data_IF_770358140255
#
_entry.id   IF_770358140255
#
_cell.length_a   1.000
_cell.length_b   1.000
_cell.length_c   1.000
_cell.angle_alpha   90.00
_cell.angle_beta   90.00
_cell.angle_gamma   90.00
#
_symmetry.space_group_name_H-M   'P 1'
#
loop_
_entity.id
_entity.type
_entity.pdbx_description
1 polymer ?
#
# COMPACT_ATOMS: atom_id res chain seq x y z
N UNK A 1 -74.73 34.72 -34.89
CA UNK A 1 -73.59 34.49 -34.75
C UNK A 1 -73.31 33.14 -33.77
N UNK A 2 -73.44 32.38 -34.24
CA UNK A 2 -73.66 30.93 -35.07
C UNK A 2 -72.31 30.12 -35.26
N UNK A 3 -72.53 28.59 -34.92
CA UNK A 3 -71.78 27.53 -34.62
C UNK A 3 -70.41 27.07 -33.98
N UNK A 4 -70.66 26.64 -32.76
CA UNK A 4 -70.63 25.21 -32.63
C UNK A 4 -69.16 24.45 -32.18
N UNK A 5 -69.01 23.17 -31.22
CA UNK A 5 -67.70 22.77 -30.62
C UNK A 5 -67.16 21.52 -31.45
N UNK A 6 -66.60 20.45 -30.91
CA UNK A 6 -65.36 19.90 -30.56
C UNK A 6 -65.24 18.37 -32.05
N UNK A 7 -63.97 18.43 -31.87
CA UNK A 7 -63.49 16.95 -32.58
C UNK A 7 -62.46 16.28 -31.84
N UNK A 8 -63.16 15.26 -31.28
CA UNK A 8 -61.99 13.89 -31.26
C UNK A 8 -62.41 13.18 -32.50
N UNK A 9 -61.68 11.87 -32.59
CA UNK A 9 -60.71 11.06 -31.94
C UNK A 9 -59.59 10.46 -33.39
N UNK A 10 -58.85 10.03 -33.19
CA UNK A 10 -57.86 9.40 -34.00
C UNK A 10 -57.28 7.97 -33.57
N UNK A 11 -58.21 7.06 -34.05
CA UNK A 11 -57.45 5.59 -33.40
C UNK A 11 -56.72 4.50 -34.49
N UNK A 12 -56.14 3.84 -34.31
CA UNK A 12 -54.75 3.29 -34.59
C UNK A 12 -55.43 2.00 -35.82
N UNK A 13 -54.81 1.27 -36.62
CA UNK A 13 -54.78 0.33 -36.66
C UNK A 13 -53.62 -0.65 -37.18
N UNK A 14 -53.32 -1.38 -36.90
CA UNK A 14 -53.24 -3.05 -36.56
C UNK A 14 -52.07 -3.09 -37.98
N UNK A 15 -50.43 -3.69 -37.65
CA UNK A 15 -50.40 -5.51 -37.51
C UNK A 15 -50.73 -6.36 -38.71
N UNK A 16 -49.85 -6.96 -39.10
CA UNK A 16 -49.47 -7.89 -39.54
C UNK A 16 -48.03 -8.67 -40.35
N UNK A 17 -48.05 -10.19 -39.89
CA UNK A 17 -46.60 -11.03 -40.02
C UNK A 17 -46.35 -11.40 -40.75
N UNK A 18 -45.33 -11.81 -40.96
CA UNK A 18 -44.12 -12.78 -41.43
C UNK A 18 -45.36 -13.88 -42.39
N UNK A 19 -44.59 -15.02 -43.10
CA UNK A 19 -43.76 -15.84 -43.24
C UNK A 19 -42.86 -16.46 -44.32
N UNK A 20 -41.96 -17.46 -44.04
CA UNK A 20 -41.31 -18.76 -44.80
C UNK A 20 -40.02 -18.62 -45.03
N UNK A 21 -38.93 -19.30 -44.32
CA UNK A 21 -39.21 -20.81 -43.89
C UNK A 21 -38.41 -21.29 -45.92
N UNK A 22 -36.97 -22.25 -45.55
CA UNK A 22 -36.85 -23.40 -46.19
C UNK A 22 -35.32 -23.11 -46.34
N UNK A 23 -34.62 -24.55 -45.75
CA UNK A 23 -34.74 -25.66 -44.52
C UNK A 23 -33.02 -26.32 -44.55
N UNK A 24 -32.67 -26.97 -43.71
CA UNK A 24 -31.99 -27.57 -42.83
C UNK A 24 -31.24 -28.98 -43.77
N UNK A 25 -30.45 -29.54 -43.35
CA UNK A 25 -29.75 -30.08 -41.82
C UNK A 25 -28.53 -30.55 -42.08
N UNK A 26 -27.96 -30.92 -41.09
CA UNK A 26 -27.09 -31.99 -40.78
C UNK A 26 -25.24 -31.98 -39.88
N UNK A 27 -25.60 -32.14 -38.48
CA UNK A 27 -24.73 -32.81 -37.96
C UNK A 27 -24.79 -32.92 -36.26
N UNK A 28 -25.81 -33.43 -36.04
CA UNK A 28 -25.40 -34.28 -34.53
C UNK A 28 -24.41 -34.09 -33.38
N UNK A 29 -25.19 -33.66 -32.29
CA UNK A 29 -23.92 -33.91 -31.54
C UNK A 29 -24.65 -34.09 -30.07
N UNK A 30 -24.78 -36.01 -29.50
CA UNK A 30 -25.19 -36.67 -28.47
C UNK A 30 -23.97 -37.07 -27.60
N UNK A 31 -24.03 -37.07 -26.76
CA UNK A 31 -22.90 -36.86 -25.32
C UNK A 31 -22.59 -37.94 -24.81
N UNK A 32 -21.29 -37.84 -24.61
CA UNK A 32 -20.57 -39.22 -24.04
C UNK A 32 -19.28 -38.55 -23.08
N UNK A 33 -19.37 -38.90 -21.68
CA UNK A 33 -18.46 -38.89 -20.78
C UNK A 33 -17.07 -37.81 -20.74
N UNK A 34 -16.67 -38.04 -19.50
CA UNK A 34 -15.11 -37.57 -18.59
C UNK A 34 -14.33 -38.97 -18.76
N UNK A 35 -12.88 -38.82 -18.39
CA UNK A 35 -12.60 -38.58 -17.64
C UNK A 35 -11.32 -38.14 -17.26
N UNK A 36 -11.34 -37.34 -15.95
CA UNK A 36 -9.68 -37.23 -15.32
C UNK A 36 -8.62 -36.52 -15.72
N UNK A 37 -8.28 -35.68 -15.28
CA UNK A 37 -6.91 -35.20 -15.08
C UNK A 37 -6.59 -33.45 -14.84
N UNK A 38 -6.80 -33.07 -13.41
CA UNK A 38 -6.17 -31.79 -13.04
C UNK A 38 -4.62 -31.94 -12.84
N UNK A 39 -4.25 -30.24 -12.84
CA UNK A 39 -4.28 -29.55 -11.70
C UNK A 39 -5.08 -28.33 -11.62
N UNK A 40 -6.10 -27.83 -11.02
CA UNK A 40 -6.11 -26.20 -9.95
C UNK A 40 -5.38 -26.20 -9.03
N UNK A 41 -4.66 -24.87 -8.84
CA UNK A 41 -4.26 -24.63 -7.84
C UNK A 41 -5.37 -24.21 -7.07
N UNK A 42 -5.01 -25.20 -5.74
CA UNK A 42 -6.25 -24.68 -4.77
C UNK A 42 -5.53 -24.84 -3.89
N UNK A 43 -4.87 -23.58 -3.57
CA UNK A 43 -4.65 -23.25 -2.45
C UNK A 43 -5.71 -22.13 -1.70
N UNK A 44 -6.60 -22.52 -1.88
CA UNK A 44 -7.74 -21.89 -0.46
C UNK A 44 -6.90 -21.68 0.83
N UNK A 45 -7.09 -20.44 1.40
CA UNK A 45 -6.84 -20.25 2.77
C UNK A 45 -7.89 -21.20 3.25
N UNK A 46 -7.05 -21.71 4.29
CA UNK A 46 -8.13 -22.58 4.88
C UNK A 46 -9.22 -21.28 5.72
N UNK A 47 -10.16 -21.72 6.04
CA UNK A 47 -11.68 -20.84 6.80
C UNK A 47 -10.79 -20.58 8.02
N UNK A 48 -10.66 -19.34 8.83
CA UNK A 48 -10.83 -19.33 10.21
C UNK A 48 -11.38 -20.15 10.89
N UNK A 49 -11.27 -21.13 11.82
CA UNK A 49 -12.14 -21.56 12.44
C UNK A 49 -12.80 -20.83 13.82
N UNK A 50 -14.27 -21.07 13.73
CA UNK A 50 -14.92 -20.31 14.97
C UNK A 50 -14.73 -20.35 15.78
N UNK A 51 -14.73 -19.09 16.69
CA UNK A 51 -14.00 -18.56 18.53
C UNK A 51 -14.28 -20.04 19.35
N UNK A 52 -14.30 -20.92 18.87
CA UNK A 52 -14.82 -21.85 20.18
C UNK A 52 -13.75 -22.99 20.62
N UNK A 53 -13.36 -23.30 19.35
CA UNK A 53 -12.22 -24.39 18.89
C UNK A 53 -10.52 -24.15 19.77
N UNK A 54 -10.35 -24.48 21.18
CA UNK A 54 -8.71 -24.20 21.26
C UNK A 54 -8.27 -24.60 20.78
N UNK A 55 -7.16 -23.67 20.89
CA UNK A 55 -6.20 -24.16 19.19
C UNK A 55 -5.68 -25.62 19.63
N UNK A 56 -5.95 -26.64 18.74
CA UNK A 56 -4.60 -28.13 19.06
C UNK A 56 -3.73 -27.84 18.59
N UNK A 57 -2.74 -28.43 19.93
CA UNK A 57 -1.14 -28.32 20.15
C UNK A 57 -0.98 -29.52 19.64
N UNK A 58 -0.08 -29.77 18.65
CA UNK A 58 0.50 -31.36 18.15
C UNK A 58 1.02 -31.84 19.44
N UNK A 59 1.23 -33.31 19.54
CA UNK A 59 1.39 -33.42 20.70
C UNK A 59 2.85 -34.39 20.42
N UNK A 60 3.64 -34.39 20.88
CA UNK A 60 5.06 -33.78 21.35
C UNK A 60 6.07 -32.74 20.47
N UNK A 61 5.63 -31.73 20.61
CA UNK A 61 6.16 -30.30 20.39
C UNK A 61 6.45 -29.86 21.69
N UNK A 62 7.45 -29.37 21.43
CA UNK A 62 7.97 -28.31 22.65
C UNK A 62 7.17 -27.66 23.60
N UNK A 63 5.85 -27.18 22.69
CA UNK A 63 4.69 -26.41 23.12
C UNK A 63 3.79 -27.63 23.78
N UNK A 64 3.58 -28.74 23.90
CA UNK A 64 2.64 -29.70 24.86
C UNK A 64 3.32 -29.62 25.84
N UNK A 65 4.57 -29.68 25.98
CA UNK A 65 5.64 -30.47 26.88
C UNK A 65 5.17 -28.79 27.97
N UNK A 66 5.59 -27.52 26.96
CA UNK A 66 5.43 -26.69 28.37
C UNK A 66 4.11 -26.22 28.13
N UNK A 67 2.53 -26.68 27.94
CA UNK A 67 1.43 -26.60 28.09
C UNK A 67 1.45 -27.31 29.32
N UNK A 68 1.28 -28.65 29.45
CA UNK A 68 1.82 -29.55 30.56
C UNK A 68 2.38 -28.92 32.00
N UNK A 69 3.57 -28.34 31.54
CA UNK A 69 4.21 -27.75 32.49
C UNK A 69 3.63 -26.62 33.07
N UNK A 70 2.85 -25.96 32.69
CA UNK A 70 2.15 -24.86 32.91
C UNK A 70 0.76 -25.12 33.44
N UNK A 71 -0.10 -25.76 33.18
CA UNK A 71 -1.10 -26.35 33.71
C UNK A 71 -0.65 -27.73 35.23
N UNK A 72 0.15 -27.86 35.39
CA UNK A 72 0.93 -28.33 36.43
C UNK A 72 1.16 -27.25 37.41
N UNK A 73 1.77 -26.21 37.07
CA UNK A 73 2.18 -25.67 38.20
C UNK A 73 0.76 -24.04 38.48
N UNK A 74 0.20 -24.37 37.47
CA UNK A 74 -0.80 -23.05 37.93
C UNK A 74 -2.26 -23.13 37.56
N UNK A 75 -2.49 -24.25 36.82
CA UNK A 75 -4.04 -24.97 36.55
C UNK A 75 -4.45 -24.66 35.39
N UNK A 76 -5.78 -24.95 34.90
CA UNK A 76 -6.21 -25.07 34.23
C UNK A 76 -5.79 -23.32 32.82
N UNK A 77 -4.48 -23.78 31.87
CA UNK A 77 -4.33 -22.42 31.22
C UNK A 77 -4.93 -22.81 29.77
N UNK A 78 -5.62 -21.25 29.66
CA UNK A 78 -6.50 -20.67 28.63
C UNK A 78 -5.34 -20.10 27.68
N UNK A 79 -5.48 -21.60 26.33
CA UNK A 79 -4.38 -21.26 25.30
C UNK A 79 -5.36 -20.43 24.36
N UNK A 80 -4.72 -18.57 23.95
CA UNK A 80 -5.50 -17.62 23.23
C UNK A 80 -5.30 -17.82 22.03
N UNK A 81 -3.78 -18.44 21.53
CA UNK A 81 -2.65 -18.48 20.18
C UNK A 81 -1.95 -19.54 20.29
N UNK A 82 -2.05 -20.56 19.72
CA UNK A 82 -0.90 -21.27 19.23
C UNK A 82 -0.99 -21.32 17.48
N UNK A 83 0.91 -20.47 17.08
CA UNK A 83 0.95 -20.47 16.04
C UNK A 83 2.74 -21.14 15.97
N UNK A 84 2.35 -21.88 15.16
CA UNK A 84 4.00 -22.45 14.96
C UNK A 84 4.42 -22.23 13.71
N UNK A 85 5.75 -21.50 12.84
CA UNK A 85 5.97 -21.28 11.77
C UNK A 85 7.51 -21.81 11.73
N UNK A 86 7.56 -22.83 10.15
CA UNK A 86 8.71 -23.60 10.33
C UNK A 86 9.76 -22.82 9.94
N UNK A 87 10.78 -23.30 10.59
CA UNK A 87 12.48 -22.16 10.07
C UNK A 87 12.25 -21.79 8.34
N UNK A 88 12.50 -22.86 7.53
CA UNK A 88 12.55 -22.90 6.15
C UNK A 88 11.59 -22.49 5.65
N UNK A 89 10.14 -22.34 6.10
CA UNK A 89 9.13 -20.92 5.74
C UNK A 89 9.43 -19.98 5.68
N UNK A 90 9.95 -19.69 7.50
CA UNK A 90 10.42 -18.54 7.65
C UNK A 90 11.12 -17.65 7.20
N UNK A 91 12.18 -18.68 6.99
CA UNK A 91 13.50 -17.36 6.26
C UNK A 91 13.60 -17.49 4.84
N UNK A 92 12.68 -18.55 4.00
CA UNK A 92 11.95 -17.77 2.95
C UNK A 92 11.31 -16.78 2.59
N UNK A 93 10.31 -16.33 3.27
CA UNK A 93 9.25 -15.39 3.64
C UNK A 93 10.16 -14.36 3.76
N UNK A 94 11.24 -14.10 4.76
CA UNK A 94 12.05 -13.11 5.23
C UNK A 94 12.74 -12.80 3.65
N UNK A 95 13.29 -13.51 2.95
CA UNK A 95 14.16 -13.29 2.06
C UNK A 95 13.20 -12.72 0.93
N UNK A 96 12.51 -13.66 0.72
CA UNK A 96 11.62 -12.93 -0.39
C UNK A 96 10.96 -11.49 -0.34
N UNK A 97 10.46 -11.32 1.00
CA UNK A 97 9.72 -9.34 1.28
C UNK A 97 11.00 -9.07 0.77
N UNK A 98 12.10 -9.01 1.21
CA UNK A 98 13.78 -8.05 1.38
C UNK A 98 13.79 -8.09 -0.39
N UNK A 99 13.74 -9.01 -1.26
CA UNK A 99 14.02 -9.03 -2.52
C UNK A 99 12.56 -8.10 -3.03
N UNK A 100 11.50 -8.51 -2.52
CA UNK A 100 10.55 -7.81 -3.44
C UNK A 100 9.70 -6.38 -3.21
N UNK A 101 10.23 -6.07 -1.70
CA UNK A 101 10.45 -4.54 -1.36
C UNK A 101 11.96 -3.74 -1.91
N UNK A 102 13.05 -4.53 -2.17
CA UNK A 102 14.02 -3.85 -3.30
C UNK A 102 13.51 -3.96 -4.55
N UNK A 103 13.05 -4.73 -5.10
CA UNK A 103 12.60 -4.74 -6.68
C UNK A 103 11.45 -3.96 -6.96
N UNK A 104 10.37 -3.58 -6.13
CA UNK A 104 9.48 -2.83 -5.89
C UNK A 104 10.00 -1.57 -5.97
N UNK A 105 10.70 -1.09 -4.89
CA UNK A 105 11.78 0.29 -4.86
C UNK A 105 12.37 0.80 -6.23
N UNK A 106 13.61 -0.33 -6.83
CA UNK A 106 13.68 0.03 -8.20
C UNK A 106 13.15 0.19 -8.91
N UNK A 107 11.56 -0.45 -9.73
CA UNK A 107 10.98 -0.41 -10.03
C UNK A 107 10.13 1.13 -10.30
N UNK A 108 9.81 1.19 -9.17
CA UNK A 108 8.96 2.77 -8.65
C UNK A 108 9.70 3.82 -8.80
N UNK A 109 11.03 3.68 -8.92
CA UNK A 109 12.46 4.85 -8.84
C UNK A 109 12.55 4.83 -10.41
N UNK A 110 12.53 3.75 -11.14
CA UNK A 110 12.67 3.78 -12.64
C UNK A 110 11.71 4.73 -12.97
N UNK A 111 10.55 4.15 -13.02
CA UNK A 111 9.28 5.21 -13.02
C UNK A 111 9.59 6.25 -12.94
N UNK A 112 9.81 6.80 -11.72
CA UNK A 112 9.71 8.05 -11.15
C UNK A 112 11.28 8.78 -12.28
N UNK A 113 12.54 7.96 -12.32
CA UNK A 113 13.37 8.63 -14.02
C UNK A 113 12.94 9.09 -15.16
N UNK A 114 12.42 8.01 -15.60
CA UNK A 114 11.50 8.32 -16.36
C UNK A 114 10.44 9.31 -16.44
N UNK A 115 9.50 9.21 -15.87
CA UNK A 115 8.76 10.42 -15.93
C UNK A 115 9.47 11.62 -15.57
N UNK A 116 9.95 12.06 -14.62
CA UNK A 116 10.68 13.12 -13.86
C UNK A 116 12.24 13.47 -14.51
N UNK A 117 12.62 12.48 -14.88
CA UNK A 117 14.03 13.29 -15.15
C UNK A 117 14.89 12.69 -13.93
N UNK A 118 16.33 12.70 -14.42
CA UNK A 118 17.64 12.05 -13.53
C UNK A 118 17.58 12.57 -11.86
N UNK A 119 17.37 14.14 -11.78
CA UNK A 119 17.44 14.88 -10.71
C UNK A 119 16.49 14.53 -9.72
N UNK A 120 15.09 14.49 -10.38
CA UNK A 120 14.09 14.74 -9.21
C UNK A 120 14.00 13.00 -8.89
N UNK A 121 14.74 12.13 -9.84
CA UNK A 121 14.08 10.68 -8.97
C UNK A 121 15.46 10.30 -8.22
N UNK A 122 16.78 10.79 -8.50
CA UNK A 122 17.93 10.94 -7.61
C UNK A 122 17.57 11.36 -5.80
N UNK A 123 16.80 12.47 -5.86
CA UNK A 123 16.25 13.07 -4.82
C UNK A 123 15.51 12.17 -4.00
N UNK A 124 14.41 11.95 -4.77
CA UNK A 124 12.94 10.83 -4.29
C UNK A 124 14.12 9.28 -3.52
N UNK A 125 14.99 9.19 -4.51
CA UNK A 125 15.61 7.91 -3.71
C UNK A 125 16.53 7.92 -2.21
N UNK A 126 17.08 9.14 -2.64
CA UNK A 126 17.50 9.54 -1.07
C UNK A 126 16.56 9.71 0.29
N UNK A 127 15.39 10.45 0.17
CA UNK A 127 14.36 10.72 0.71
C UNK A 127 13.64 9.61 1.20
N UNK A 128 13.52 8.48 0.07
CA UNK A 128 13.28 7.35 0.32
C UNK A 128 13.88 6.73 1.34
N UNK A 129 15.08 6.13 1.14
CA UNK A 129 16.11 5.98 1.79
C UNK A 129 16.49 5.93 3.06
N UNK A 130 16.12 7.56 3.48
CA UNK A 130 15.99 7.87 4.29
C UNK A 130 15.00 7.61 5.47
N UNK A 131 13.96 7.40 5.24
CA UNK A 131 12.71 6.97 5.89
C UNK A 131 12.92 5.66 5.86
N UNK A 132 13.11 4.76 5.15
CA UNK A 132 13.52 3.47 5.87
C UNK A 132 14.54 2.86 6.59
N UNK A 133 15.44 3.75 6.43
CA UNK A 133 16.33 3.89 7.73
C UNK A 133 16.17 4.05 9.19
N UNK A 134 15.11 5.45 8.97
CA UNK A 134 14.29 6.03 10.49
C UNK A 134 13.30 4.99 10.94
N UNK A 135 12.58 4.08 10.47
CA UNK A 135 11.88 3.27 10.81
C UNK A 135 12.48 2.12 11.54
N UNK A 136 13.64 1.61 10.24
CA UNK A 136 14.25 0.13 10.74
C UNK A 136 14.62 0.56 12.08
N UNK A 137 15.47 2.08 12.44
CA UNK A 137 16.42 2.82 13.36
C UNK A 137 15.37 2.45 14.39
N UNK A 138 14.15 3.08 14.62
CA UNK A 138 13.26 3.06 15.55
C UNK A 138 12.87 1.16 15.76
N UNK A 139 12.29 0.74 14.93
CA UNK A 139 12.26 -0.98 15.58
C UNK A 139 13.08 -1.42 16.03
N UNK A 140 14.77 -1.03 15.68
CA UNK A 140 15.92 -1.28 16.36
C UNK A 140 15.68 -0.95 17.67
N UNK A 141 15.62 0.60 18.17
CA UNK A 141 15.86 0.80 19.17
C UNK A 141 14.23 0.15 20.35
N UNK A 142 13.11 -0.28 19.62
CA UNK A 142 12.15 -0.58 20.43
C UNK A 142 12.27 -2.06 20.22
N UNK A 143 13.29 -2.81 19.89
CA UNK A 143 13.47 -3.80 20.38
C UNK A 143 14.19 -4.42 21.42
N UNK A 144 15.38 -2.93 21.36
CA UNK A 144 16.36 -3.22 22.70
C UNK A 144 15.34 -2.88 24.16
N UNK A 145 14.56 -2.23 23.67
CA UNK A 145 14.16 -1.19 25.07
C UNK A 145 12.47 -2.47 25.19
N UNK A 146 11.76 -2.68 24.26
CA UNK A 146 10.96 -3.18 24.29
C UNK A 146 10.32 -4.84 24.47
N UNK A 147 11.89 -4.71 23.65
CA UNK A 147 11.51 -6.53 23.23
C UNK A 147 10.93 -6.90 21.77
N UNK A 148 10.56 -6.00 21.16
CA UNK A 148 9.30 -5.50 20.15
C UNK A 148 10.19 -6.81 18.92
N UNK A 149 9.50 -7.84 18.49
CA UNK A 149 10.05 -8.57 17.75
C UNK A 149 10.20 -8.21 16.28
N UNK A 150 10.78 -8.38 15.48
CA UNK A 150 10.41 -8.12 13.91
C UNK A 150 9.46 -9.65 12.90
N UNK A 151 8.41 -9.02 13.13
CA UNK A 151 7.37 -9.87 12.60
C UNK A 151 6.32 -9.26 11.59
N UNK A 152 5.44 -10.16 11.02
CA UNK A 152 4.87 -9.72 9.63
C UNK A 152 4.38 -8.22 9.78
N UNK A 153 3.77 -7.80 10.97
CA UNK A 153 3.26 -6.42 11.40
C UNK A 153 4.14 -5.73 11.38
N UNK A 154 5.76 -5.97 11.51
CA UNK A 154 6.79 -4.34 11.39
C UNK A 154 6.97 -4.69 9.09
N UNK A 155 6.79 -5.84 8.61
CA UNK A 155 6.73 -5.58 7.29
C UNK A 155 6.01 -4.79 7.00
N UNK A 156 4.66 -5.12 7.00
CA UNK A 156 3.28 -4.33 6.53
C UNK A 156 3.43 -2.82 7.46
N UNK A 157 4.05 -2.48 8.11
CA UNK A 157 3.94 -1.02 8.65
C UNK A 157 4.99 -0.28 8.01
N UNK A 158 6.29 -1.02 7.91
CA UNK A 158 7.26 -0.39 6.56
C UNK A 158 6.78 -0.56 4.91
N UNK A 159 6.19 -1.11 4.74
CA UNK A 159 5.45 -1.24 3.20
C UNK A 159 5.01 0.03 3.19
N UNK A 160 3.67 0.11 4.42
CA UNK A 160 2.70 1.22 4.25
C UNK A 160 3.52 2.65 4.42
N UNK A 161 4.29 2.84 5.29
CA UNK A 161 5.20 4.13 5.26
C UNK A 161 5.78 4.45 3.72
N UNK A 162 6.40 3.25 3.21
CA UNK A 162 7.32 3.55 1.83
C UNK A 162 6.30 3.68 0.80
N UNK A 163 5.21 3.22 0.97
CA UNK A 163 4.06 3.95 0.12
C UNK A 163 3.41 4.99 0.39
N UNK A 164 3.05 5.30 1.68
CA UNK A 164 2.79 6.47 1.53
C UNK A 164 3.63 7.84 1.46
N UNK A 165 5.34 7.89 2.16
CA UNK A 165 5.92 8.91 1.24
C UNK A 165 6.54 9.23 0.22
N UNK A 166 5.68 8.18 -0.50
CA UNK A 166 6.48 8.17 -1.81
C UNK A 166 5.27 8.63 -2.96
N UNK A 167 4.11 8.35 -2.32
CA UNK A 167 3.08 9.32 -3.02
C UNK A 167 2.93 10.83 -2.86
N UNK A 168 3.70 11.25 -1.64
CA UNK A 168 3.40 12.29 -1.22
C UNK A 168 4.45 13.07 -1.93
N UNK A 169 5.83 12.55 -2.25
CA UNK A 169 6.89 12.76 -2.90
C UNK A 169 6.45 13.30 -4.15
N UNK A 170 5.96 12.45 -4.94
CA UNK A 170 5.46 12.43 -6.38
C UNK A 170 4.91 13.47 -6.71
N UNK A 171 3.52 13.83 -5.55
CA UNK A 171 2.96 15.10 -5.86
C UNK A 171 3.51 16.10 -5.03
N UNK A 172 4.49 16.57 -4.64
CA UNK A 172 5.16 17.23 -4.34
C UNK A 172 6.11 18.03 -5.70
N UNK A 173 6.51 16.75 -6.13
CA UNK A 173 7.73 16.91 -7.53
C UNK A 173 7.03 17.57 -8.80
N UNK A 174 5.50 16.82 -9.00
CA UNK A 174 4.59 17.33 -9.96
C UNK A 174 4.51 19.12 -9.66
N UNK A 175 4.22 19.19 -8.58
CA UNK A 175 3.42 20.25 -8.70
C UNK A 175 4.88 21.53 -8.53
N UNK A 176 6.25 20.83 -8.04
CA UNK A 176 7.72 21.43 -8.43
C UNK A 176 7.46 21.58 -9.89
N UNK A 177 7.33 21.44 -11.06
CA UNK A 177 7.71 21.10 -12.58
C UNK A 177 6.53 21.62 -13.40
N UNK A 178 5.03 21.86 -12.73
CA UNK A 178 4.30 22.30 -12.82
C UNK A 178 4.39 23.70 -12.79
N UNK A 179 4.58 24.15 -11.61
CA UNK A 179 5.27 25.91 -10.94
C UNK A 179 6.69 26.17 -11.71
N UNK A 180 7.58 25.33 -12.06
CA UNK A 180 8.71 25.61 -12.79
C UNK A 180 8.21 26.18 -14.28
N UNK A 181 7.36 25.57 -14.58
CA UNK A 181 6.75 26.25 -16.11
C UNK A 181 6.21 27.29 -16.09
N UNK A 182 5.19 27.55 -15.03
CA UNK A 182 4.40 28.84 -14.74
C UNK A 182 5.28 30.68 -14.03
N UNK A 183 6.52 29.91 -13.38
CA UNK A 183 7.18 30.69 -13.06
C UNK A 183 8.52 30.92 -13.04
N UNK A 184 8.72 31.02 -14.31
CA UNK A 184 9.70 31.06 -15.20
C UNK A 184 10.86 32.49 -14.40
N UNK A 185 10.48 33.39 -14.06
CA UNK A 185 11.18 34.49 -13.51
C UNK A 185 11.67 34.13 -11.94
N UNK A 186 11.00 33.44 -11.26
CA UNK A 186 11.24 33.34 -9.67
C UNK A 186 12.80 32.01 -9.53
N UNK A 187 13.15 32.34 -8.65
CA UNK A 187 14.51 31.95 -8.28
C UNK A 187 13.55 30.38 -8.30
N UNK A 188 14.53 28.82 -7.83
CA UNK A 188 14.12 27.67 -7.87
C UNK A 188 13.63 27.75 -6.64
N UNK A 189 14.41 27.90 -5.28
CA UNK A 189 13.81 28.07 -4.11
C UNK A 189 12.68 28.57 -3.79
N UNK A 190 12.43 29.46 -4.31
CA UNK A 190 11.13 30.52 -4.28
C UNK A 190 9.88 29.58 -5.10
N UNK A 191 10.13 28.58 -6.26
CA UNK A 191 9.28 27.78 -6.86
C UNK A 191 9.00 26.72 -5.82
N UNK A 192 9.75 26.33 -5.22
CA UNK A 192 10.01 24.75 -4.61
C UNK A 192 9.01 25.13 -3.46
N UNK A 193 9.23 26.45 -2.53
CA UNK A 193 8.61 26.92 -1.75
C UNK A 193 7.12 27.36 -2.18
N UNK A 194 6.66 27.81 -3.39
CA UNK A 194 5.43 27.83 -2.81
C UNK A 194 4.53 26.35 -3.45
N UNK A 195 5.19 25.59 -4.26
CA UNK A 195 4.76 24.34 -4.99
C UNK A 195 5.02 23.94 -3.24
N UNK A 196 5.47 23.82 -2.37
CA UNK A 196 5.37 22.84 -1.43
C UNK A 196 4.39 23.59 -0.69
N UNK A 197 4.17 24.86 -0.35
CA UNK A 197 2.76 25.15 0.61
C UNK A 197 1.21 24.90 -0.40
N UNK A 198 1.47 25.05 -1.97
CA UNK A 198 0.52 23.86 -2.27
C UNK A 198 0.08 22.92 -1.90
N UNK A 199 1.05 22.20 -1.87
CA UNK A 199 0.71 20.34 -1.48
C UNK A 199 0.54 20.27 -0.16
N UNK A 200 1.03 21.00 0.62
CA UNK A 200 1.14 20.80 2.24
C UNK A 200 -0.34 20.15 2.98
N UNK A 201 -1.47 21.07 2.35
CA UNK A 201 -2.84 21.11 2.25
C UNK A 201 -3.17 19.39 2.70
N UNK A 202 -2.84 18.75 1.16
CA UNK A 202 -2.90 17.61 0.56
C UNK A 202 -2.33 16.48 1.84
N UNK A 203 -0.83 16.67 1.62
CA UNK A 203 -0.03 15.93 2.50
C UNK A 203 -0.09 15.57 3.81
N UNK A 204 -0.59 17.01 4.41
CA UNK A 204 -1.01 16.88 5.87
C UNK A 204 -2.50 16.17 6.00
N UNK A 205 -3.45 16.16 5.05
CA UNK A 205 -5.00 15.71 5.17
C UNK A 205 -4.84 14.33 4.82
N UNK A 206 -4.05 13.69 3.79
CA UNK A 206 -3.60 12.15 3.82
C UNK A 206 -3.11 11.64 5.04
N UNK A 207 -1.94 12.40 5.74
CA UNK A 207 -1.11 12.25 6.78
C UNK A 207 -2.49 11.53 8.02
N UNK A 208 -3.05 12.90 8.22
CA UNK A 208 -4.05 12.66 9.08
C UNK A 208 -5.43 11.54 9.35
N UNK A 209 -5.26 11.60 7.77
CA UNK A 209 -6.34 10.01 7.59
C UNK A 209 -5.99 8.80 7.87
N UNK A 210 -4.74 8.32 7.90
CA UNK A 210 -4.08 7.67 7.84
C UNK A 210 -3.55 7.44 9.54
N UNK A 211 -3.27 8.85 10.16
CA UNK A 211 -2.70 8.67 11.72
C UNK A 211 -4.16 8.59 12.57
N UNK A 212 -5.09 8.77 12.00
CA UNK A 212 -6.39 8.53 12.98
C UNK A 212 -6.47 7.16 13.42
N UNK A 213 -6.85 6.31 12.35
CA UNK A 213 -7.24 4.89 12.41
C UNK A 213 -6.17 4.08 13.49
N UNK A 214 -4.62 4.60 12.91
CA UNK A 214 -3.38 3.88 13.99
C UNK A 214 -3.80 4.17 14.95
N UNK A 215 -3.58 5.85 15.21
CA UNK A 215 -3.82 6.11 17.04
C UNK A 215 -4.74 5.65 17.60
N UNK A 216 -5.81 5.32 17.07
CA UNK A 216 -7.27 4.43 16.86
C UNK A 216 -6.47 3.01 17.88
N UNK A 217 -6.03 2.38 16.72
CA UNK A 217 -5.26 1.11 16.70
C UNK A 217 -4.52 1.01 18.45
N UNK A 218 -3.93 1.54 18.34
CA UNK A 218 -2.66 1.70 19.56
C UNK A 218 -3.39 2.09 20.77
N UNK A 219 -4.62 2.56 20.81
CA UNK A 219 -4.93 3.10 22.28
C UNK A 219 -6.23 2.24 22.75
N UNK A 220 -7.15 1.32 21.48
CA UNK A 220 -7.87 0.50 21.61
C UNK A 220 -7.89 -0.59 21.74
N UNK A 221 -6.63 -1.17 21.03
CA UNK A 221 -6.11 -2.33 20.03
C UNK A 221 -5.79 -3.40 21.63
N UNK A 222 -5.77 -4.36 21.17
CA UNK A 222 -5.35 -5.47 22.08
C UNK A 222 -3.30 -5.89 21.92
N UNK A 223 -3.26 -6.53 22.89
CA UNK A 223 -1.49 -6.38 23.34
C UNK A 223 -1.25 -7.13 22.05
N UNK A 224 -1.57 -7.93 21.29
CA UNK A 224 -0.99 -8.54 20.05
C UNK A 224 -0.49 -7.34 18.74
N UNK A 225 -1.28 -6.06 18.80
CA UNK A 225 -0.93 -5.02 17.96
C UNK A 225 -0.47 -3.86 18.38
N UNK A 226 -0.03 -3.81 19.58
CA UNK A 226 0.76 -2.48 20.67
C UNK A 226 1.99 -2.63 19.52
N UNK A 227 2.79 -3.29 18.71
CA UNK A 227 3.37 -3.34 17.50
C UNK A 227 3.08 -2.17 16.59
N UNK A 228 1.89 -1.45 16.44
CA UNK A 228 1.58 -0.60 15.85
C UNK A 228 2.36 0.99 16.40
N UNK A 229 2.51 0.69 17.15
CA UNK A 229 3.10 2.23 18.08
C UNK A 229 4.14 2.61 17.17
N UNK A 230 4.64 1.53 16.87
CA UNK A 230 6.58 2.11 15.69
C UNK A 230 5.81 2.53 14.23
N UNK A 231 4.61 2.36 13.75
CA UNK A 231 3.83 2.48 12.52
C UNK A 231 3.22 4.06 12.94
N UNK A 232 2.77 4.02 14.03
CA UNK A 232 2.19 5.50 14.28
C UNK A 232 3.46 6.51 13.85
N UNK A 233 4.34 6.61 15.27
CA UNK A 233 5.95 6.97 15.03
C UNK A 233 6.42 6.96 13.52
N UNK A 234 6.53 5.98 12.44
CA UNK A 234 6.73 5.68 11.32
C UNK A 234 6.06 6.81 10.18
N UNK A 235 4.71 7.02 10.85
CA UNK A 235 4.31 7.77 9.78
C UNK A 235 3.77 8.99 9.70
N UNK A 236 4.37 9.42 11.32
CA UNK A 236 4.56 10.90 12.23
C UNK A 236 6.12 11.31 11.08
N UNK A 237 6.79 10.95 11.07
CA UNK A 237 8.11 10.81 10.54
C UNK A 237 8.26 10.99 9.02
N UNK A 238 7.38 10.26 8.41
CA UNK A 238 7.45 10.05 6.93
C UNK A 238 6.79 11.28 6.55
N UNK A 239 5.75 11.69 7.28
CA UNK A 239 4.89 13.06 7.19
C UNK A 239 6.18 14.25 6.80
N UNK A 240 6.67 14.05 7.93
CA UNK A 240 7.68 15.08 8.28
C UNK A 240 8.59 14.90 6.84
N UNK A 241 9.31 14.05 6.85
CA UNK A 241 10.43 13.70 6.05
C UNK A 241 10.16 14.04 4.39
N UNK A 242 9.15 13.59 4.52
CA UNK A 242 8.29 13.78 2.87
C UNK A 242 8.10 15.39 2.15
N UNK A 243 8.03 15.93 2.87
CA UNK A 243 7.45 17.43 2.79
C UNK A 243 8.53 18.03 3.35
N UNK A 244 9.71 17.77 4.14
CA UNK A 244 11.16 18.71 4.47
C UNK A 244 12.07 18.40 3.74
N UNK A 245 12.40 17.18 3.78
CA UNK A 245 13.45 16.49 3.46
C UNK A 245 13.71 16.40 1.92
N UNK A 246 12.73 15.95 1.45
CA UNK A 246 12.88 16.11 -0.34
C UNK A 246 13.03 17.44 -0.95
N UNK A 247 12.30 18.32 -0.34
CA UNK A 247 12.03 19.71 -1.33
C UNK A 247 13.63 20.33 -0.76
N UNK A 248 14.53 20.55 0.54
CA UNK A 248 15.18 20.75 0.56
C UNK A 248 16.48 20.26 -0.22
N UNK A 249 16.90 19.02 -0.24
CA UNK A 249 17.58 18.35 -1.00
C UNK A 249 17.56 18.77 -2.60
N UNK A 250 16.37 18.79 -3.10
CA UNK A 250 16.14 19.09 -4.65
C UNK A 250 17.00 20.94 -4.73
N UNK A 251 16.44 21.63 -3.56
CA UNK A 251 16.94 23.14 -3.60
C UNK A 251 18.69 23.43 -3.37
N UNK A 252 19.23 22.25 -2.32
CA UNK A 252 20.82 22.28 -1.92
C UNK A 252 21.08 22.35 -3.31
N UNK A 253 20.78 20.86 -3.70
CA UNK A 253 21.54 20.38 -5.28
C UNK A 253 21.06 21.25 -6.37
N UNK A 254 20.27 21.86 -6.65
CA UNK A 254 20.31 23.07 -7.73
C UNK A 254 21.12 24.08 -7.34
N UNK A 255 21.25 24.90 -5.98
CA UNK A 255 22.33 25.63 -5.83
C UNK A 255 23.47 25.47 -5.82
N UNK A 256 23.61 24.16 -5.53
CA UNK A 256 25.48 23.67 -5.67
C UNK A 256 25.70 23.36 -7.06
N UNK A 257 24.57 23.02 -7.94
CA UNK A 257 25.00 23.16 -9.50
C UNK A 257 25.16 24.40 -10.13
N UNK A 258 24.15 25.29 -9.77
CA UNK A 258 24.25 26.71 -10.05
C UNK A 258 25.81 27.48 -9.53
N UNK A 259 26.34 27.14 -8.16
CA UNK A 259 27.02 27.81 -7.34
C UNK A 259 28.37 27.35 -8.68
N UNK A 260 28.69 26.02 -9.13
CA UNK A 260 29.54 24.99 -9.44
C UNK A 260 29.68 26.25 -10.84
N UNK A 261 28.44 26.19 -11.59
CA UNK A 261 28.63 26.40 -13.21
C UNK A 261 29.12 28.26 -13.10
N UNK A 262 28.43 29.08 -11.88
CA UNK A 262 29.34 30.22 -11.86
C UNK A 262 30.78 29.94 -11.56
N UNK A 263 31.27 29.42 -11.14
CA UNK A 263 32.56 28.93 -10.55
C UNK A 263 33.59 29.34 -11.68
N UNK A 264 32.71 28.06 -12.79
CA UNK A 264 33.27 27.21 -13.74
C UNK A 264 33.35 28.61 -14.74
N UNK A 265 32.28 29.67 -15.16
CA UNK A 265 31.94 30.63 -15.90
C UNK A 265 33.02 32.13 -15.42
N UNK A 266 33.83 31.68 -14.16
CA UNK A 266 34.55 32.82 -13.48
C UNK A 266 36.03 32.66 -13.29
N UNK A 267 36.34 31.64 -14.06
CA UNK A 267 37.29 31.01 -14.39
C UNK A 267 38.03 31.26 -16.24
#
# INVERSE_FOLDING_TARGET
MDLAPPQGPTQSPTATASPGATASPGATASPAEEPTGSPEPTEAAAPSPAPTESPTIAEGTPFAELQADLEERFGEADIRLARTVGPIIGAELIRNSAILIVIGELLMLGYLWIRFGFRYGTAAVIALLHDVFFVVGIFAILGFFLGTEIDALFVTALLTIIAFSVNDTIVVFDRIRENRVRRTAEPFGAVVNHSLLQTLGRSLLTGLTLLVPIAALVLLGPATIRGFVALLIGIISGTYSSIFNAAQILVDWNEWDARRKRRAAAR
#
